data_IF_630012154579
#
_entry.id   IF_630012154579
#
_cell.length_a   1.000
_cell.length_b   1.000
_cell.length_c   1.000
_cell.angle_alpha   90.00
_cell.angle_beta   90.00
_cell.angle_gamma   90.00
#
_symmetry.space_group_name_H-M   'P 1'
#
loop_
_entity.id
_entity.type
_entity.pdbx_description
1 polymer ?
#
# COMPACT_ATOMS: atom_id res chain seq x y z
N UNK A 1 -35.45 16.54 18.21
CA UNK A 1 -34.82 16.88 17.74
C UNK A 1 -33.12 16.52 18.55
N UNK A 2 -33.08 16.74 19.52
CA UNK A 2 -31.48 16.93 21.07
C UNK A 2 -31.34 15.08 20.71
N UNK A 3 -32.35 14.07 20.75
CA UNK A 3 -31.83 12.65 20.85
C UNK A 3 -31.25 12.68 19.44
N UNK A 4 -31.34 12.70 18.10
CA UNK A 4 -31.01 12.77 16.77
C UNK A 4 -29.53 13.00 16.95
N UNK A 5 -29.19 14.45 17.49
CA UNK A 5 -28.15 15.48 17.48
C UNK A 5 -26.79 14.38 18.34
N UNK A 6 -27.08 14.17 19.48
CA UNK A 6 -26.50 13.31 20.23
C UNK A 6 -26.05 12.26 19.81
N UNK A 7 -26.62 11.40 18.55
CA UNK A 7 -26.99 10.07 18.40
C UNK A 7 -25.83 10.41 17.19
N UNK A 8 -25.85 11.34 16.43
CA UNK A 8 -24.75 11.56 15.64
C UNK A 8 -23.69 12.09 15.93
N UNK A 9 -23.59 12.72 16.84
CA UNK A 9 -21.86 13.12 17.59
C UNK A 9 -21.49 11.68 18.34
N UNK A 10 -22.66 10.93 18.92
CA UNK A 10 -21.52 10.04 19.29
C UNK A 10 -21.34 8.66 17.96
N UNK A 11 -21.67 8.84 16.80
CA UNK A 11 -21.29 8.01 15.88
C UNK A 11 -20.69 8.83 15.14
N UNK A 12 -20.67 10.11 15.31
CA UNK A 12 -18.94 10.82 14.61
C UNK A 12 -17.89 10.51 15.55
N UNK A 13 -18.35 10.28 16.70
CA UNK A 13 -16.70 10.04 17.56
C UNK A 13 -16.59 8.60 17.20
N UNK A 14 -17.29 7.35 17.23
CA UNK A 14 -16.91 6.27 17.27
C UNK A 14 -16.54 6.18 15.40
N UNK A 15 -16.97 6.76 14.50
CA UNK A 15 -16.12 6.52 13.22
C UNK A 15 -14.52 6.83 13.32
N UNK A 16 -14.61 8.48 14.02
CA UNK A 16 -13.47 9.06 14.06
C UNK A 16 -12.30 8.35 14.48
N UNK A 17 -12.87 7.32 16.22
CA UNK A 17 -11.84 6.05 16.59
C UNK A 17 -11.81 5.22 15.99
N UNK A 18 -12.78 4.74 15.02
CA UNK A 18 -12.09 3.47 13.90
C UNK A 18 -11.10 3.67 13.16
N UNK A 19 -11.23 5.45 12.42
CA UNK A 19 -10.36 5.44 11.35
C UNK A 19 -9.06 5.71 11.65
N UNK A 20 -9.02 6.35 13.37
CA UNK A 20 -7.67 6.60 13.75
C UNK A 20 -6.81 5.50 14.21
N UNK A 21 -7.74 4.41 14.51
CA UNK A 21 -7.17 2.87 14.29
C UNK A 21 -6.38 2.22 13.78
N UNK A 22 -7.38 2.25 12.66
CA UNK A 22 -6.61 2.17 10.99
C UNK A 22 -5.53 2.48 10.90
N UNK A 23 -5.45 4.28 10.91
CA UNK A 23 -4.55 4.75 10.48
C UNK A 23 -3.03 4.69 11.76
N UNK A 24 -3.28 4.09 12.91
CA UNK A 24 -2.31 3.59 13.32
C UNK A 24 -1.54 2.35 13.43
N UNK A 25 -2.60 1.46 12.82
CA UNK A 25 -2.23 0.01 12.42
C UNK A 25 -1.51 0.11 10.77
N UNK A 26 -1.88 1.25 10.10
CA UNK A 26 -1.24 1.00 8.77
C UNK A 26 0.42 1.51 8.65
N UNK A 27 0.29 2.94 9.74
CA UNK A 27 1.52 3.62 9.84
C UNK A 27 2.65 2.60 10.56
N UNK A 28 2.08 1.97 11.23
CA UNK A 28 2.62 0.80 12.92
C UNK A 28 3.49 -0.35 11.70
N UNK A 29 2.53 -1.15 10.54
CA UNK A 29 2.17 -2.12 10.11
C UNK A 29 3.57 -2.05 8.88
N UNK A 30 3.61 -0.55 8.25
CA UNK A 30 4.75 -0.16 7.36
C UNK A 30 5.66 -0.63 8.09
N UNK A 31 6.20 0.31 9.34
CA UNK A 31 7.27 0.45 10.24
C UNK A 31 7.95 -1.14 9.98
N UNK A 32 7.31 -1.75 10.92
CA UNK A 32 6.98 -3.57 10.96
C UNK A 32 7.68 -4.19 9.40
N UNK A 33 7.32 -3.66 8.28
CA UNK A 33 7.56 -4.43 7.21
C UNK A 33 8.90 -3.69 6.81
N UNK A 34 9.26 -2.96 7.27
CA UNK A 34 10.79 -2.22 6.75
C UNK A 34 11.51 -3.41 7.69
N UNK A 35 11.42 -3.14 9.12
CA UNK A 35 12.28 -3.82 9.74
C UNK A 35 12.03 -5.28 9.40
N UNK A 36 11.26 -6.06 9.10
CA UNK A 36 11.20 -7.40 8.42
C UNK A 36 11.72 -7.74 7.78
N UNK A 37 12.07 -6.77 6.75
CA UNK A 37 12.59 -6.76 5.18
C UNK A 37 13.86 -6.59 5.89
N UNK A 38 14.27 -5.60 6.60
CA UNK A 38 15.88 -5.71 7.09
C UNK A 38 16.41 -6.82 7.49
N UNK A 39 15.29 -7.52 8.31
CA UNK A 39 15.84 -8.95 9.00
C UNK A 39 15.70 -9.75 8.39
N UNK A 40 15.50 -9.92 6.75
CA UNK A 40 15.30 -10.90 6.00
C UNK A 40 13.96 -11.78 5.91
N UNK A 41 13.36 -11.59 6.72
CA UNK A 41 11.79 -12.07 6.92
C UNK A 41 10.95 -11.94 6.04
N UNK A 42 11.15 -10.84 5.55
CA UNK A 42 10.19 -10.72 4.49
C UNK A 42 11.12 -10.76 2.92
N UNK A 43 10.32 -11.06 1.72
CA UNK A 43 11.17 -10.57 0.50
C UNK A 43 10.57 -9.34 0.11
N UNK A 44 11.41 -8.47 -0.83
CA UNK A 44 11.43 -7.28 -1.26
C UNK A 44 10.26 -7.85 -2.41
N UNK A 45 9.24 -6.52 -3.18
CA UNK A 45 8.38 -6.62 -4.20
C UNK A 45 9.54 -6.83 -5.49
N UNK A 46 9.32 -7.52 -6.41
CA UNK A 46 10.45 -7.18 -7.81
C UNK A 46 9.40 -6.55 -8.20
N UNK A 47 10.34 -5.72 -8.77
CA UNK A 47 10.05 -4.61 -10.08
C UNK A 47 10.61 -5.12 -11.52
N UNK A 48 9.68 -4.74 -12.59
CA UNK A 48 10.39 -5.29 -13.77
C UNK A 48 10.03 -3.76 -14.50
N UNK A 49 11.10 -3.28 -15.22
CA UNK A 49 11.18 -1.71 -15.86
C UNK A 49 11.18 -2.19 -17.50
N UNK A 50 10.60 -1.64 -18.23
CA UNK A 50 10.64 -1.83 -19.62
C UNK A 50 10.77 -0.75 -20.45
N UNK A 51 11.93 -0.27 -20.57
CA UNK A 51 11.85 1.39 -21.72
C UNK A 51 11.37 1.40 -22.95
N UNK A 52 10.42 1.87 -23.08
CA UNK A 52 9.95 2.31 -24.29
C UNK A 52 10.18 3.50 -25.42
N UNK A 53 11.56 3.71 -26.12
CA UNK A 53 11.85 5.35 -26.18
C UNK A 53 11.18 6.23 -26.81
N UNK A 54 10.24 5.69 -27.27
CA UNK A 54 9.37 6.49 -28.14
C UNK A 54 7.70 5.67 -28.75
N UNK A 55 6.97 5.71 -28.00
CA UNK A 55 5.55 5.18 -27.86
C UNK A 55 4.14 6.31 -28.80
N UNK A 56 4.00 5.83 -29.66
CA UNK A 56 2.97 6.34 -30.21
C UNK A 56 1.31 5.72 -29.85
N UNK A 57 0.04 6.49 -28.97
CA UNK A 57 -0.91 5.91 -28.89
C UNK A 57 -2.04 6.86 -29.97
N UNK A 58 -2.89 6.42 -30.90
CA UNK A 58 -3.37 7.74 -31.71
C UNK A 58 -2.70 8.42 -31.48
N UNK A 59 -3.54 10.16 -31.30
CA UNK A 59 -2.78 11.11 -31.61
C UNK A 59 -1.76 11.82 -30.50
N UNK A 60 -1.42 10.42 -29.61
CA UNK A 60 -0.64 11.10 -28.57
C UNK A 60 0.96 10.49 -28.54
N UNK A 61 1.92 11.32 -28.60
CA UNK A 61 3.39 10.41 -27.97
C UNK A 61 3.60 10.67 -26.94
N UNK A 62 4.36 9.60 -26.85
CA UNK A 62 5.49 9.55 -25.34
C UNK A 62 6.77 9.28 -25.86
N UNK A 63 7.56 10.36 -24.91
CA UNK A 63 8.62 10.22 -25.31
C UNK A 63 9.60 9.82 -23.96
N UNK A 64 10.35 8.87 -23.75
CA UNK A 64 11.47 8.45 -22.82
C UNK A 64 10.11 8.07 -21.87
N UNK A 65 9.47 6.51 -22.29
CA UNK A 65 7.99 5.79 -21.68
C UNK A 65 8.94 5.05 -21.32
N UNK A 66 8.51 4.35 -20.09
CA UNK A 66 9.16 4.11 -19.24
C UNK A 66 7.90 3.23 -18.20
N UNK A 67 7.72 1.61 -18.14
CA UNK A 67 6.66 0.78 -17.56
C UNK A 67 7.38 -0.08 -16.13
N UNK A 68 6.89 0.54 -15.55
CA UNK A 68 7.62 -0.17 -14.15
C UNK A 68 6.43 -1.00 -13.83
N UNK A 69 6.29 -2.68 -13.58
CA UNK A 69 5.46 -3.70 -13.04
C UNK A 69 5.90 -4.17 -11.79
N UNK A 70 4.92 -3.93 -10.81
CA UNK A 70 5.29 -4.90 -10.21
C UNK A 70 5.11 -6.71 -10.41
N UNK A 71 6.12 -7.31 -10.66
CA UNK A 71 5.55 -8.62 -11.02
C UNK A 71 5.65 -9.83 -10.05
N UNK A 72 6.42 -9.41 -8.74
CA UNK A 72 5.77 -10.13 -7.74
C UNK A 72 5.87 -9.50 -6.37
N UNK A 73 4.51 -9.78 -5.82
CA UNK A 73 4.72 -9.63 -4.13
C UNK A 73 5.51 -9.76 -2.63
N UNK A 74 5.69 -8.86 -2.06
CA UNK A 74 6.41 -9.04 -1.00
C UNK A 74 5.85 -10.53 -0.12
N UNK A 75 6.45 -11.36 0.14
CA UNK A 75 5.68 -12.61 0.91
C UNK A 75 6.80 -12.59 2.10
N UNK A 76 6.29 -13.08 3.07
CA UNK A 76 6.83 -14.25 4.49
C UNK A 76 7.89 -15.09 3.50
N UNK A 77 9.24 -14.99 4.09
CA UNK A 77 10.29 -16.25 4.18
C UNK A 77 9.84 -17.53 4.68
N UNK A 78 9.29 -18.60 4.46
CA UNK A 78 9.34 -19.56 4.98
C UNK A 78 10.56 -20.48 4.74
N UNK A 79 10.90 -20.79 5.98
CA UNK A 79 12.40 -21.75 5.71
C UNK A 79 11.33 -23.25 5.93
N UNK A 80 10.58 -23.81 4.81
CA UNK A 80 10.39 -25.01 4.47
C UNK A 80 11.23 -26.09 4.24
N UNK A 81 12.03 -27.08 5.70
CA UNK A 81 12.95 -27.49 5.59
C UNK A 81 11.89 -28.32 6.28
N UNK A 82 11.29 -29.41 5.50
CA UNK A 82 10.40 -30.61 5.34
C UNK A 82 11.28 -31.60 4.74
#
# INVERSE_FOLDING_TARGET
VEKGWRRGVDQANRMFTIQLNRLERDLLGMALYRELLAKGMLTAPRLTEQLRGVTTDGPTLMVNDRLLEIVENTRFVTNDQR
#
